data_IF_565462397527
#
_entry.id   IF_565462397527
#
_cell.length_a   1.000
_cell.length_b   1.000
_cell.length_c   1.000
_cell.angle_alpha   90.00
_cell.angle_beta   90.00
_cell.angle_gamma   90.00
#
_symmetry.space_group_name_H-M   'P 1'
#
loop_
_entity.id
_entity.type
_entity.pdbx_description
1 polymer ?
#
# COMPACT_ATOMS: atom_id res chain seq x y z
N UNK A 1 -5.81 5.45 -26.13
CA UNK A 1 -4.88 5.67 -26.01
C UNK A 1 -4.31 4.17 -25.86
N UNK A 2 -3.09 3.84 -25.59
CA UNK A 2 -2.47 2.86 -24.98
C UNK A 2 -3.09 2.49 -23.56
N UNK A 3 -3.66 1.59 -23.51
CA UNK A 3 -3.79 1.35 -22.03
C UNK A 3 -2.75 0.81 -21.03
N UNK A 4 -2.65 2.03 -19.85
CA UNK A 4 -1.45 2.03 -18.84
C UNK A 4 -0.55 1.49 -17.94
N UNK A 5 0.39 0.62 -18.44
CA UNK A 5 0.81 -0.74 -17.62
C UNK A 5 0.48 -0.49 -16.17
N UNK A 6 0.61 -1.56 -15.14
CA UNK A 6 0.48 -1.51 -13.71
C UNK A 6 1.75 -2.42 -13.13
N UNK A 7 2.58 -2.14 -12.66
CA UNK A 7 3.07 -3.01 -11.78
C UNK A 7 3.05 -2.68 -10.14
N UNK A 8 2.87 -3.88 -9.04
CA UNK A 8 2.81 -3.65 -7.56
C UNK A 8 3.84 -4.46 -7.03
N UNK A 9 4.40 -3.68 -5.86
CA UNK A 9 5.39 -4.01 -4.96
C UNK A 9 4.38 -4.57 -3.39
N UNK A 10 4.40 -5.65 -3.08
CA UNK A 10 3.91 -5.70 -1.91
C UNK A 10 4.47 -6.26 -1.29
N UNK A 11 4.94 -5.59 0.33
CA UNK A 11 5.13 -6.13 1.46
C UNK A 11 4.35 -6.72 2.62
N UNK A 12 5.38 -7.78 3.12
CA UNK A 12 4.44 -8.88 3.84
C UNK A 12 5.33 -9.11 5.61
N UNK A 13 4.81 -9.13 6.27
CA UNK A 13 4.94 -9.76 7.33
C UNK A 13 5.28 -10.89 7.79
N UNK A 14 6.36 -11.34 8.24
CA UNK A 14 7.27 -12.46 8.66
C UNK A 14 6.73 -12.97 9.95
N UNK A 15 5.89 -14.11 9.97
CA UNK A 15 5.63 -14.59 11.86
C UNK A 15 6.01 -16.11 12.03
N UNK A 16 6.32 -16.54 13.11
CA UNK A 16 6.76 -17.65 13.25
C UNK A 16 4.67 -18.79 13.40
N UNK A 17 4.69 -19.93 12.51
CA UNK A 17 3.59 -20.30 12.08
C UNK A 17 3.04 -20.71 13.34
N UNK A 18 3.57 -21.26 14.02
CA UNK A 18 2.88 -21.91 15.86
C UNK A 18 2.04 -20.83 16.19
N UNK A 19 2.88 -19.80 16.48
CA UNK A 19 2.26 -18.43 17.59
C UNK A 19 1.88 -16.98 17.10
N UNK A 20 1.95 -16.98 15.57
CA UNK A 20 1.73 -15.92 14.87
C UNK A 20 2.49 -14.49 15.22
N UNK A 21 3.53 -14.79 16.08
CA UNK A 21 4.48 -13.21 16.62
C UNK A 21 5.43 -13.60 15.16
N UNK A 22 5.93 -12.53 15.72
CA UNK A 22 6.94 -11.61 14.62
C UNK A 22 8.55 -12.19 14.71
N UNK A 23 8.69 -12.77 13.23
CA UNK A 23 10.66 -13.28 13.48
C UNK A 23 10.98 -12.63 12.92
N UNK A 24 12.28 -12.41 13.10
CA UNK A 24 13.13 -11.88 12.33
C UNK A 24 14.35 -12.62 11.28
N UNK A 25 13.18 -13.51 10.05
CA UNK A 25 13.69 -13.98 9.18
C UNK A 25 14.43 -13.86 7.80
N UNK A 26 13.84 -12.17 7.28
CA UNK A 26 14.28 -12.02 5.79
C UNK A 26 15.52 -12.71 4.97
N UNK A 27 16.04 -12.56 5.63
CA UNK A 27 17.85 -13.04 5.18
C UNK A 27 18.05 -14.14 4.74
N UNK A 28 16.95 -14.87 5.48
CA UNK A 28 16.89 -16.69 5.62
C UNK A 28 16.45 -16.69 4.15
N UNK A 29 14.89 -16.66 4.24
CA UNK A 29 14.00 -16.67 2.93
C UNK A 29 14.75 -15.84 2.22
N UNK A 30 15.29 -14.50 1.95
CA UNK A 30 16.11 -14.03 0.24
C UNK A 30 16.82 -15.29 0.10
N UNK A 31 17.81 -15.53 1.22
CA UNK A 31 18.85 -16.59 0.62
C UNK A 31 18.38 -17.84 0.42
N UNK A 32 17.12 -17.96 0.85
CA UNK A 32 16.51 -19.57 0.02
C UNK A 32 16.27 -19.20 -1.25
N UNK A 33 15.04 -18.16 -1.64
CA UNK A 33 14.73 -17.73 -3.28
C UNK A 33 15.93 -17.71 -3.68
N UNK A 34 17.38 -17.12 -3.97
CA UNK A 34 17.87 -17.11 -4.44
C UNK A 34 18.66 -18.05 -4.83
N UNK A 35 18.70 -19.32 -4.42
CA UNK A 35 18.86 -20.85 -4.54
C UNK A 35 17.92 -21.43 -5.27
N UNK A 36 16.94 -20.90 -5.38
CA UNK A 36 16.02 -21.89 -6.50
C UNK A 36 15.00 -20.24 -6.35
N UNK A 37 15.86 -19.27 -7.62
CA UNK A 37 14.51 -18.31 -7.88
C UNK A 37 13.60 -18.76 -9.05
N UNK A 38 12.37 -17.63 -8.27
CA UNK A 38 11.03 -18.08 -8.84
C UNK A 38 11.13 -17.22 -10.07
N UNK A 39 11.02 -17.41 -11.88
CA UNK A 39 11.05 -16.23 -12.63
C UNK A 39 10.04 -15.22 -12.50
N UNK A 40 10.19 -13.50 -12.87
CA UNK A 40 9.37 -12.84 -12.54
C UNK A 40 8.71 -12.65 -11.27
N UNK A 41 9.23 -12.88 -10.30
CA UNK A 41 8.70 -12.88 -8.93
C UNK A 41 10.20 -12.67 -7.73
N UNK A 42 10.72 -11.87 -7.72
CA UNK A 42 11.97 -11.61 -7.00
C UNK A 42 11.16 -11.27 -5.52
N UNK A 43 11.95 -11.84 -4.40
CA UNK A 43 12.10 -11.66 -3.54
C UNK A 43 13.18 -11.02 -2.58
N UNK A 44 13.00 -10.20 -2.27
CA UNK A 44 13.76 -8.82 -1.43
C UNK A 44 13.48 -8.67 0.00
N UNK A 45 14.37 -7.87 0.51
CA UNK A 45 15.44 -7.78 1.65
C UNK A 45 14.57 -6.51 2.36
N UNK A 46 13.61 -5.92 3.27
CA UNK A 46 13.24 -4.56 3.33
C UNK A 46 13.71 -3.93 4.70
N UNK A 47 13.86 -2.76 4.82
CA UNK A 47 14.32 -2.11 6.02
C UNK A 47 14.57 -3.17 7.86
N UNK A 48 13.44 -3.57 8.04
CA UNK A 48 13.58 -4.91 9.00
C UNK A 48 13.01 -5.95 8.42
N UNK A 49 14.00 -6.91 9.22
CA UNK A 49 14.61 -8.60 9.08
C UNK A 49 12.92 -9.18 9.18
N UNK A 50 12.10 -8.34 9.72
CA UNK A 50 10.92 -9.12 10.20
C UNK A 50 9.35 -8.96 8.57
N UNK A 51 10.34 -8.25 7.95
CA UNK A 51 9.73 -7.58 6.61
C UNK A 51 10.02 -8.30 5.62
N UNK A 52 9.64 -8.68 4.21
CA UNK A 52 10.01 -9.32 3.08
C UNK A 52 9.04 -8.84 2.42
N UNK A 53 10.03 -8.18 0.34
CA UNK A 53 9.14 -7.42 -0.02
C UNK A 53 8.77 -8.52 -1.35
N UNK A 54 8.02 -8.21 -2.13
CA UNK A 54 7.94 -8.77 -3.84
C UNK A 54 7.57 -7.55 -4.57
N UNK A 55 7.38 -7.84 -5.90
CA UNK A 55 6.66 -7.43 -6.93
C UNK A 55 6.46 -7.83 -8.16
N UNK A 56 5.88 -7.38 -9.03
CA UNK A 56 5.16 -7.84 -10.36
C UNK A 56 5.89 -6.97 -11.39
N UNK A 57 5.98 -7.85 -12.38
CA UNK A 57 5.88 -7.57 -14.07
C UNK A 57 4.91 -6.41 -14.42
N UNK A 58 5.21 -5.29 -15.13
CA UNK A 58 4.34 -4.48 -15.60
C UNK A 58 3.37 -4.77 -16.52
N UNK A 59 1.79 -4.95 -16.38
CA UNK A 59 1.03 -5.41 -17.46
C UNK A 59 0.18 -4.31 -17.69
N UNK A 60 -0.66 -4.35 -18.77
CA UNK A 60 -2.04 -3.66 -18.58
C UNK A 60 -3.28 -4.72 -18.70
N UNK A 61 -2.95 -5.70 -18.46
CA UNK A 61 -4.25 -6.40 -17.81
C UNK A 61 -4.52 -7.18 -16.16
N UNK A 62 -5.71 -6.65 -15.93
CA UNK A 62 -5.78 -6.99 -14.27
C UNK A 62 -5.97 -8.78 -14.33
N UNK A 63 -6.01 -9.50 -15.15
CA UNK A 63 -6.19 -11.42 -15.04
C UNK A 63 -4.35 -11.35 -15.45
N UNK A 64 -3.85 -10.97 -15.94
CA UNK A 64 -2.41 -10.92 -15.65
C UNK A 64 -1.89 -10.63 -14.36
N UNK A 65 -2.50 -9.49 -14.05
CA UNK A 65 -1.79 -8.63 -13.07
C UNK A 65 -2.08 -9.41 -11.21
N UNK A 66 -3.64 -10.41 -11.70
CA UNK A 66 -3.96 -11.18 -10.33
C UNK A 66 -3.38 -12.16 -9.92
N UNK A 67 -2.71 -13.22 -11.46
CA UNK A 67 -1.52 -14.39 -11.87
C UNK A 67 -0.07 -14.06 -11.22
N UNK A 68 0.05 -12.42 -11.62
CA UNK A 68 1.58 -11.95 -11.33
C UNK A 68 1.63 -11.90 -9.93
N UNK A 69 0.32 -10.95 -9.28
CA UNK A 69 0.73 -11.31 -7.66
C UNK A 69 0.50 -12.24 -6.93
N UNK A 70 -0.27 -13.71 -7.18
CA UNK A 70 -0.04 -14.92 -6.57
C UNK A 70 1.01 -15.45 -6.96
N UNK A 71 1.49 -15.81 -7.81
CA UNK A 71 3.12 -15.90 -8.58
C UNK A 71 3.92 -15.29 -7.38
N UNK A 72 3.74 -14.35 -7.43
CA UNK A 72 5.03 -13.20 -6.36
C UNK A 72 4.60 -13.58 -4.99
N UNK A 73 3.27 -13.83 -4.34
CA UNK A 73 2.98 -14.25 -2.63
C UNK A 73 3.13 -15.80 -2.41
N UNK A 74 3.39 -16.45 -3.83
CA UNK A 74 3.96 -17.82 -3.88
C UNK A 74 5.21 -17.78 -3.91
N UNK A 75 6.15 -16.95 -4.26
CA UNK A 75 7.64 -17.38 -3.93
C UNK A 75 7.95 -16.47 -2.82
N UNK A 76 7.44 -15.41 -2.32
CA UNK A 76 7.38 -15.15 -0.56
C UNK A 76 6.82 -16.52 0.04
N UNK A 77 5.72 -16.68 -0.31
CA UNK A 77 5.03 -17.98 0.71
C UNK A 77 6.16 -19.27 1.17
N UNK A 78 7.36 -19.66 -0.33
CA UNK A 78 7.74 -20.93 -0.52
C UNK A 78 9.30 -20.25 0.16
N UNK A 79 9.22 -18.72 0.28
CA UNK A 79 11.12 -18.40 0.69
C UNK A 79 10.76 -18.57 2.30
N UNK A 80 9.92 -18.07 2.86
CA UNK A 80 9.34 -18.09 3.87
C UNK A 80 9.35 -19.61 4.71
N UNK A 81 8.62 -19.92 4.20
CA UNK A 81 8.85 -21.75 4.96
C UNK A 81 9.84 -22.40 4.94
N UNK A 82 11.09 -21.93 3.88
CA UNK A 82 11.75 -22.63 3.73
C UNK A 82 13.27 -21.91 5.18
N UNK A 83 12.41 -20.76 5.14
CA UNK A 83 13.08 -19.67 6.61
C UNK A 83 12.33 -20.58 7.83
N UNK A 84 11.39 -21.31 8.21
CA UNK A 84 11.10 -21.73 9.23
C UNK A 84 9.88 -20.31 9.85
N UNK A 85 8.98 -19.87 8.78
CA UNK A 85 7.93 -18.54 8.89
C UNK A 85 7.05 -19.02 7.53
N UNK A 86 6.51 -17.90 7.97
CA UNK A 86 4.80 -18.02 7.24
C UNK A 86 4.72 -16.33 6.84
N UNK A 87 4.51 -16.16 5.84
CA UNK A 87 4.80 -14.51 5.41
C UNK A 87 2.94 -14.35 5.25
N UNK A 88 2.60 -13.17 5.68
CA UNK A 88 1.31 -12.89 6.23
C UNK A 88 0.93 -11.12 5.53
N UNK A 89 0.17 -11.17 4.70
CA UNK A 89 -0.75 -9.96 4.01
C UNK A 89 -1.41 -8.93 5.01
N UNK A 90 -0.76 -8.22 5.94
CA UNK A 90 -0.88 -7.46 6.90
C UNK A 90 -0.37 -5.95 7.19
N UNK A 91 -0.86 -4.81 7.12
CA UNK A 91 -0.21 -3.58 7.41
C UNK A 91 0.48 -3.39 8.59
N UNK A 92 0.39 -4.04 9.84
CA UNK A 92 1.13 -3.69 11.02
C UNK A 92 1.17 -4.89 12.09
N UNK A 93 2.08 -5.20 12.97
CA UNK A 93 2.38 -6.35 13.71
C UNK A 93 1.54 -6.44 14.62
N UNK A 94 1.03 -7.63 14.40
CA UNK A 94 -0.13 -7.98 16.08
C UNK A 94 0.34 -8.44 16.86
N UNK A 95 1.14 -9.40 16.83
CA UNK A 95 1.89 -10.06 17.62
C UNK A 95 3.06 -9.99 17.43
N UNK A 96 4.08 -9.30 18.73
CA UNK A 96 5.75 -8.91 18.75
C UNK A 96 6.09 -10.14 20.00
N UNK A 97 7.67 -10.28 19.92
CA UNK A 97 8.15 -10.80 21.02
C UNK A 97 9.81 -9.83 20.76
N UNK A 98 9.50 -8.54 21.66
CA UNK A 98 10.70 -7.73 21.92
C UNK A 98 10.64 -6.45 20.77
N UNK A 99 12.25 -6.65 20.26
CA UNK A 99 12.30 -4.93 19.93
C UNK A 99 12.52 -5.91 18.27
N UNK A 100 11.79 -4.95 17.42
CA UNK A 100 12.12 -5.04 15.72
C UNK A 100 13.22 -5.01 15.38
N UNK A 101 13.86 -5.56 14.43
CA UNK A 101 14.98 -5.72 14.01
C UNK A 101 15.54 -5.13 12.27
N UNK A 102 15.98 -3.73 12.17
CA UNK A 102 17.01 -3.34 11.55
C UNK A 102 17.97 -4.27 10.74
N UNK A 103 17.30 -4.41 9.35
CA UNK A 103 18.19 -5.04 8.57
C UNK A 103 19.99 -4.57 8.23
N UNK A 104 20.54 -5.47 8.70
CA UNK A 104 22.35 -5.15 8.72
C UNK A 104 22.63 -4.39 7.74
N UNK A 105 22.22 -3.60 6.75
CA UNK A 105 22.54 -2.87 5.27
C UNK A 105 22.79 -1.50 5.57
N UNK A 106 24.63 -0.74 5.08
CA UNK A 106 24.78 0.18 5.65
C UNK A 106 23.65 1.71 5.37
N UNK A 107 22.82 1.57 4.36
CA UNK A 107 21.83 3.19 4.16
C UNK A 107 20.51 2.42 5.37
N UNK A 108 20.18 1.46 5.26
CA UNK A 108 19.47 1.56 6.87
C UNK A 108 19.52 1.70 8.09
N UNK A 109 20.77 1.47 8.39
CA UNK A 109 21.37 2.07 9.83
C UNK A 109 22.04 3.45 9.56
N UNK A 110 22.12 3.97 8.51
CA UNK A 110 22.15 5.27 8.44
C UNK A 110 20.49 5.66 8.99
N UNK A 111 19.56 5.47 8.01
CA UNK A 111 18.33 5.72 8.21
C UNK A 111 18.15 5.41 10.03
N UNK A 112 18.16 4.40 10.75
CA UNK A 112 17.98 4.41 12.14
C UNK A 112 18.74 5.53 12.83
N UNK A 113 20.01 6.04 12.43
CA UNK A 113 20.61 6.78 13.14
C UNK A 113 20.26 8.10 13.08
N UNK A 114 19.66 8.41 11.75
CA UNK A 114 19.64 9.78 11.94
C UNK A 114 17.82 10.17 12.77
N UNK A 115 17.02 9.35 12.31
CA UNK A 115 15.34 9.35 13.02
C UNK A 115 15.26 8.69 14.18
N UNK A 116 16.42 8.16 14.57
CA UNK A 116 16.14 7.62 16.21
C UNK A 116 14.87 6.98 16.37
N UNK A 117 14.11 7.12 16.96
CA UNK A 117 12.82 6.28 17.47
C UNK A 117 11.61 6.45 16.55
N UNK A 118 11.54 7.04 15.55
CA UNK A 118 10.88 7.64 14.12
C UNK A 118 11.49 6.01 13.58
N UNK A 119 12.40 5.53 13.19
CA UNK A 119 12.99 4.12 12.22
C UNK A 119 12.47 2.98 13.32
N UNK A 120 12.32 3.35 14.84
CA UNK A 120 12.35 2.07 15.72
C UNK A 120 10.50 1.40 15.64
N UNK A 121 9.88 2.74 15.05
CA UNK A 121 8.33 2.37 15.61
C UNK A 121 7.65 2.39 13.98
N UNK A 122 8.61 2.30 12.69
CA UNK A 122 8.26 2.28 11.58
C UNK A 122 7.87 1.02 10.72
N UNK A 123 8.11 -0.09 11.43
CA UNK A 123 7.67 -1.60 11.10
C UNK A 123 5.96 -1.70 10.43
N UNK A 124 5.72 -1.18 9.16
CA UNK A 124 4.69 -1.61 8.47
C UNK A 124 4.82 -1.47 6.91
N UNK A 125 3.76 -2.94 6.58
CA UNK A 125 3.44 -3.62 5.29
C UNK A 125 2.57 -2.48 3.86
N UNK A 126 3.17 -2.07 2.86
CA UNK A 126 2.43 -1.56 2.36
C UNK A 126 2.23 -2.37 1.16
N UNK A 127 0.96 -1.79 0.29
CA UNK A 127 1.03 -1.84 -1.27
C UNK A 127 1.45 -0.88 -2.07
N UNK A 128 2.54 -0.94 -2.72
CA UNK A 128 2.73 0.48 -3.57
C UNK A 128 1.88 0.33 -5.31
N UNK A 129 1.85 0.69 -6.02
CA UNK A 129 1.03 0.49 -6.92
C UNK A 129 1.84 1.81 -8.32
N UNK A 130 2.48 1.35 -9.21
CA UNK A 130 3.19 1.78 -10.18
C UNK A 130 2.14 1.87 -11.75
N UNK A 131 2.00 3.02 -12.24
CA UNK A 131 1.38 3.21 -13.43
C UNK A 131 2.17 3.83 -14.47
N UNK A 132 2.30 3.93 -15.25
CA UNK A 132 3.23 4.44 -16.22
C UNK A 132 3.02 5.76 -16.96
N UNK A 133 3.61 6.65 -17.15
CA UNK A 133 3.44 8.14 -17.68
C UNK A 133 3.96 8.51 -18.73
N UNK A 134 3.63 9.16 -19.71
CA UNK A 134 3.95 9.79 -20.77
C UNK A 134 5.40 10.55 -20.41
N UNK A 135 5.38 11.48 -19.71
CA UNK A 135 6.51 12.25 -19.19
C UNK A 135 6.27 12.75 -17.88
N UNK A 136 7.42 13.29 -17.31
CA UNK A 136 7.39 13.97 -15.80
C UNK A 136 6.58 14.73 -15.80
N UNK A 137 6.21 15.96 -16.68
CA UNK A 137 5.69 16.79 -16.31
C UNK A 137 3.51 16.76 -16.38
N UNK A 138 3.44 15.19 -17.52
CA UNK A 138 2.46 14.71 -17.21
C UNK A 138 2.29 14.25 -16.00
N UNK A 139 3.25 13.49 -14.62
CA UNK A 139 3.55 12.95 -13.64
C UNK A 139 3.06 14.10 -12.63
N UNK A 140 3.27 15.13 -12.80
CA UNK A 140 3.03 16.14 -12.19
C UNK A 140 2.16 16.63 -12.13
N UNK A 141 1.17 16.74 -13.19
CA UNK A 141 -0.34 17.25 -13.61
C UNK A 141 -0.96 15.63 -12.34
N UNK A 142 -0.70 14.90 -12.54
CA UNK A 142 -1.32 13.45 -12.00
C UNK A 142 -1.15 13.75 -10.66
N UNK A 143 0.27 13.51 -10.48
CA UNK A 143 0.06 14.04 -8.61
C UNK A 143 -0.68 14.66 -8.05
N UNK A 144 -1.13 15.89 -8.60
CA UNK A 144 -1.81 17.15 -8.18
C UNK A 144 -3.18 16.51 -8.12
N UNK A 145 -3.97 15.88 -9.19
CA UNK A 145 -5.00 15.61 -9.72
C UNK A 145 -5.66 14.38 -8.77
N UNK A 146 -4.69 13.33 -8.80
CA UNK A 146 -5.02 12.16 -7.70
C UNK A 146 -5.07 12.62 -6.11
N UNK A 147 -4.39 13.48 -5.82
CA UNK A 147 -4.18 13.41 -4.20
C UNK A 147 -5.54 13.80 -3.52
N UNK A 148 -7.16 14.42 -3.89
CA UNK A 148 -7.38 14.05 -2.73
C UNK A 148 -8.49 12.87 -2.89
N UNK A 149 -8.23 11.96 -4.40
CA UNK A 149 -8.63 10.53 -4.14
C UNK A 149 -7.94 9.33 -3.84
N UNK A 150 -6.64 10.11 -2.74
CA UNK A 150 -5.55 8.65 -2.50
C UNK A 150 -7.14 8.39 -0.74
N UNK A 151 -7.15 9.09 0.32
CA UNK A 151 -7.64 8.89 0.67
C UNK A 151 -9.11 7.92 0.55
N UNK A 152 -9.43 7.78 -0.39
CA UNK A 152 -10.46 6.58 -0.68
C UNK A 152 -9.76 5.70 -0.87
N UNK A 153 -8.63 5.73 -1.89
CA UNK A 153 -7.68 4.31 -2.07
C UNK A 153 -7.43 3.81 -0.33
N UNK A 154 -7.03 4.68 0.46
CA UNK A 154 -6.06 4.04 1.78
C UNK A 154 -7.73 3.77 2.88
N UNK A 155 -8.58 4.14 2.50
CA UNK A 155 -9.76 3.63 3.16
C UNK A 155 -10.30 1.59 2.52
N UNK A 156 -10.45 1.74 1.33
CA UNK A 156 -10.69 0.66 0.99
C UNK A 156 -9.64 -0.23 0.88
N UNK A 157 -8.41 -0.18 1.22
CA UNK A 157 -7.18 -1.10 1.06
C UNK A 157 -6.70 -1.46 2.91
N UNK A 158 -7.57 -0.66 3.61
CA UNK A 158 -7.20 -0.42 5.38
C UNK A 158 -7.27 -1.94 5.99
N UNK A 159 -5.81 -2.38 6.23
CA UNK A 159 -5.36 -3.45 6.83
C UNK A 159 -4.71 -3.12 8.01
N UNK A 160 -4.92 -2.33 8.67
CA UNK A 160 -3.82 -2.38 10.00
C UNK A 160 -4.31 -2.00 11.37
N UNK A 161 -5.56 -2.49 11.91
CA UNK A 161 -6.39 -1.81 13.14
C UNK A 161 -5.54 -2.36 14.43
N UNK A 162 -4.38 -3.30 14.43
CA UNK A 162 -4.19 -3.66 15.95
C UNK A 162 -2.52 -3.26 15.55
N UNK A 163 -2.10 -3.25 16.60
CA UNK A 163 -0.32 -2.73 16.93
C UNK A 163 0.08 -3.64 17.92
N UNK A 164 0.68 -4.14 18.45
CA UNK A 164 1.46 -5.14 19.75
C UNK A 164 0.45 -4.91 20.69
N UNK A 165 -0.17 -6.11 20.26
CA UNK A 165 -1.16 -6.74 21.11
C UNK A 165 -2.64 -5.86 21.51
N UNK A 166 -2.85 -4.72 20.86
CA UNK A 166 -3.58 -3.58 21.02
C UNK A 166 -4.70 -3.11 19.67
N UNK A 167 -5.96 -3.01 19.91
CA UNK A 167 -6.54 -2.35 19.05
C UNK A 167 -6.36 -0.49 18.81
N UNK A 168 -5.84 -0.34 18.51
CA UNK A 168 -5.69 0.79 17.51
C UNK A 168 -6.58 1.92 18.28
N UNK A 169 -7.52 1.63 17.35
CA UNK A 169 -8.91 2.07 17.20
C UNK A 169 -9.05 2.92 15.83
N UNK A 170 -7.99 2.30 14.53
CA UNK A 170 -7.90 2.89 13.16
C UNK A 170 -8.19 1.65 12.65
N UNK A 171 -8.50 2.19 11.43
CA UNK A 171 -8.64 0.73 10.37
C UNK A 171 -7.37 0.57 9.62
N UNK A 172 -6.97 1.54 8.92
CA UNK A 172 -5.35 1.58 8.85
C UNK A 172 -4.12 2.46 10.29
N UNK A 173 -3.38 1.76 10.69
CA UNK A 173 -2.74 2.10 11.66
C UNK A 173 -1.37 2.40 11.51
N UNK A 174 -1.11 1.71 9.87
CA UNK A 174 0.22 2.16 9.24
C UNK A 174 0.22 3.53 8.84
N UNK A 175 -0.84 4.19 7.71
CA UNK A 175 -0.97 5.76 7.63
C UNK A 175 -0.30 5.93 9.01
N UNK A 176 -0.64 6.10 10.32
CA UNK A 176 -0.45 6.78 11.56
C UNK A 176 0.85 6.72 11.72
N UNK A 177 1.57 5.37 11.55
CA UNK A 177 2.76 5.30 11.93
C UNK A 177 3.84 6.24 10.65
N UNK A 178 3.83 5.75 9.38
CA UNK A 178 4.25 6.96 8.66
C UNK A 178 3.78 8.95 8.43
N UNK A 179 2.61 8.81 8.76
CA UNK A 179 2.46 10.32 8.84
C UNK A 179 3.20 10.88 10.35
N UNK A 180 4.19 10.43 10.82
CA UNK A 180 5.18 10.68 11.55
C UNK A 180 6.68 11.41 11.02
N UNK A 181 7.22 10.49 9.64
CA UNK A 181 8.03 10.92 9.25
C UNK A 181 7.70 12.72 8.82
N UNK A 182 8.68 13.09 8.65
CA UNK A 182 8.98 14.18 8.44
C UNK A 182 8.79 14.63 6.41
N UNK A 183 9.08 13.65 5.63
CA UNK A 183 9.27 14.22 3.98
C UNK A 183 7.97 13.01 3.70
N UNK A 184 6.93 12.75 5.05
CA UNK A 184 5.95 12.02 4.64
C UNK A 184 4.11 12.90 4.28
N UNK A 185 3.35 12.15 3.45
CA UNK A 185 2.18 12.99 3.45
C UNK A 185 1.77 13.79 2.02
N UNK A 186 0.56 14.20 1.84
CA UNK A 186 0.04 15.14 0.76
C UNK A 186 0.70 16.26 1.48
N UNK A 187 1.41 17.08 0.44
CA UNK A 187 1.54 18.61 0.01
C UNK A 187 1.22 19.60 -0.37
N UNK A 188 1.00 20.88 -0.76
CA UNK A 188 0.43 21.39 -1.24
C UNK A 188 0.97 21.02 -2.81
N UNK A 189 0.25 21.91 -3.61
CA UNK A 189 0.02 21.21 -5.07
C UNK A 189 1.76 21.55 -6.05
N UNK A 190 2.05 21.24 -6.55
CA UNK A 190 3.62 21.32 -6.98
C UNK A 190 3.42 22.20 -8.16
N UNK A 191 2.47 22.07 -8.62
CA UNK A 191 2.37 22.77 -10.41
C UNK A 191 2.91 22.44 -11.68
N UNK A 192 4.16 22.20 -11.25
CA UNK A 192 5.39 21.91 -12.59
C UNK A 192 6.62 21.06 -12.12
N UNK A 193 7.41 20.69 -12.61
CA UNK A 193 8.44 19.64 -12.49
C UNK A 193 9.64 20.45 -11.90
N UNK A 194 9.69 21.28 -11.67
CA UNK A 194 10.69 22.34 -11.01
C UNK A 194 10.58 22.65 -9.95
N UNK A 195 9.64 22.37 -9.68
CA UNK A 195 8.76 22.66 -8.26
C UNK A 195 8.82 21.15 -7.62
N UNK A 196 8.31 20.17 -7.74
CA UNK A 196 8.62 19.02 -7.72
C UNK A 196 10.32 18.67 -7.16
N UNK A 197 11.16 18.77 -7.95
CA UNK A 197 12.29 19.00 -8.05
C UNK A 197 13.32 19.23 -6.89
N UNK A 198 12.41 21.14 -6.63
CA UNK A 198 13.38 21.78 -5.82
C UNK A 198 12.69 21.67 -4.35
N UNK A 199 11.29 20.93 -4.39
CA UNK A 199 10.41 20.42 -3.29
C UNK A 199 11.45 19.32 -2.39
N UNK A 200 11.92 18.10 -3.40
CA UNK A 200 12.46 17.10 -2.60
C UNK A 200 14.04 17.60 -2.45
N UNK A 201 14.64 18.10 -3.39
CA UNK A 201 16.40 18.85 -2.74
C UNK A 201 16.28 19.53 -1.95
N UNK A 202 14.94 20.38 -1.33
CA UNK A 202 14.83 21.19 -0.07
C UNK A 202 14.48 20.18 1.11
N UNK A 203 13.81 19.32 1.10
CA UNK A 203 13.62 17.94 1.63
C UNK A 203 14.59 17.88 2.49
N UNK A 204 15.46 16.91 1.04
CA UNK A 204 17.04 16.05 1.53
C UNK A 204 18.25 17.32 2.22
N UNK A 205 18.46 18.69 1.30
CA UNK A 205 19.10 19.69 2.05
C UNK A 205 18.89 20.31 3.61
N UNK A 206 17.50 19.69 3.46
CA UNK A 206 17.08 19.95 4.73
C UNK A 206 17.34 18.84 6.66
N UNK A 207 17.18 17.84 6.08
CA UNK A 207 17.81 16.67 6.34
C UNK A 207 15.91 15.94 6.98
N UNK A 208 14.92 16.48 6.06
CA UNK A 208 14.25 15.83 6.49
C UNK A 208 14.16 13.98 5.48
N UNK A 209 14.94 14.22 4.86
CA UNK A 209 15.06 12.98 3.89
C UNK A 209 16.88 12.73 3.67
N UNK A 210 16.57 11.54 3.74
CA UNK A 210 18.71 11.39 3.68
C UNK A 210 18.82 11.43 2.10
N UNK A 211 18.26 11.18 1.02
CA UNK A 211 18.14 10.66 -0.28
C UNK A 211 16.77 10.78 -0.63
N UNK A 212 16.71 11.34 -1.71
CA UNK A 212 15.16 11.64 -3.28
C UNK A 212 14.09 10.69 -2.87
N UNK A 213 14.66 9.08 -2.66
CA UNK A 213 13.96 7.84 -2.47
C UNK A 213 13.73 7.80 -1.12
N UNK A 214 13.79 8.78 -0.56
CA UNK A 214 12.60 9.02 0.93
C UNK A 214 12.12 9.97 0.75
N UNK A 215 11.67 10.74 -0.31
CA UNK A 215 10.32 11.23 -0.18
C UNK A 215 9.51 10.70 -0.29
N UNK A 216 8.97 11.02 0.93
CA UNK A 216 7.27 9.84 1.31
C UNK A 216 6.25 10.53 1.19
N UNK A 217 5.86 10.83 -0.13
CA UNK A 217 4.40 11.16 -0.72
C UNK A 217 3.76 10.65 -0.32
N UNK A 218 2.49 10.71 -0.51
CA UNK A 218 1.21 9.88 -0.64
C UNK A 218 0.96 9.01 -2.45
N UNK A 219 1.41 9.85 -2.78
CA UNK A 219 2.40 9.51 -4.27
C UNK A 219 3.28 10.44 -4.83
N UNK A 220 4.26 9.47 -5.63
CA UNK A 220 5.41 10.53 -6.35
C UNK A 220 5.89 9.93 -7.88
N UNK A 221 6.73 10.43 -8.24
CA UNK A 221 7.26 10.31 -9.33
C UNK A 221 8.09 9.19 -8.86
N UNK A 222 8.30 8.38 -9.23
CA UNK A 222 9.78 7.08 -9.13
C UNK A 222 10.51 7.68 -9.71
N UNK A 223 12.15 6.84 -9.13
CA UNK A 223 13.23 7.40 -9.28
C UNK A 223 13.80 7.10 -11.26
N UNK A 224 13.39 5.67 -10.98
CA UNK A 224 14.60 4.96 -11.87
C UNK A 224 12.83 3.88 -12.78
N UNK A 225 11.78 4.82 -12.70
CA UNK A 225 10.82 4.24 -13.77
C UNK A 225 9.94 5.21 -13.74
N UNK A 226 9.48 5.76 -14.98
CA UNK A 226 8.87 6.39 -15.86
C UNK A 226 7.33 6.20 -15.31
N UNK A 227 7.33 6.38 -14.08
CA UNK A 227 6.06 5.59 -13.27
C UNK A 227 5.53 6.78 -12.39
N UNK A 228 3.94 7.32 -12.17
CA UNK A 228 3.54 7.57 -10.77
C UNK A 228 3.70 6.68 -9.61
N UNK A 229 4.26 6.58 -8.49
CA UNK A 229 3.92 5.80 -7.63
C UNK A 229 3.10 6.36 -6.58
N UNK A 230 2.04 5.25 -6.30
CA UNK A 230 0.69 5.53 -5.36
C UNK A 230 1.02 4.54 -4.45
N UNK A 231 1.19 4.98 -3.08
CA UNK A 231 2.21 4.75 -1.96
C UNK A 231 1.06 4.90 -0.50
N UNK A 232 -0.22 4.89 -0.79
CA UNK A 232 -1.55 5.05 0.28
C UNK A 232 -1.47 4.22 0.87
N UNK A 233 -1.42 2.79 0.18
CA UNK A 233 -2.23 1.42 0.50
C UNK A 233 -1.73 0.87 1.40
N UNK A 234 -2.45 0.09 2.55
CA UNK A 234 -1.99 -0.75 3.37
C UNK A 234 -1.81 -2.10 2.15
N UNK A 235 -0.68 -3.21 2.82
CA UNK A 235 -0.91 -4.64 1.88
C UNK A 235 -2.22 -5.27 1.98
N UNK A 236 -3.34 -5.59 1.14
CA UNK A 236 -4.24 -6.13 1.08
C UNK A 236 -4.44 -7.86 1.60
N UNK A 237 -5.38 -8.35 2.40
CA UNK A 237 -4.85 -9.55 2.34
C UNK A 237 -5.53 -10.76 1.05
N UNK A 238 -6.39 -10.20 0.81
CA UNK A 238 -6.71 -10.85 -0.58
C UNK A 238 -6.60 -10.10 -1.73
N UNK A 239 -5.89 -11.14 -2.47
CA UNK A 239 -5.41 -9.99 -4.21
C UNK A 239 -6.11 -10.04 -4.84
N UNK A 240 -7.74 -9.96 -4.49
CA UNK A 240 -8.76 -9.47 -5.10
C UNK A 240 -9.20 -8.05 -4.88
N UNK A 241 -8.65 -7.78 -3.39
CA UNK A 241 -9.20 -6.63 -3.49
C UNK A 241 -7.51 -5.71 -3.74
N UNK A 242 -6.14 -6.67 -3.64
CA UNK A 242 -5.03 -5.34 -4.53
C UNK A 242 -5.05 -5.17 -6.06
N UNK A 243 -6.07 -6.19 -6.40
CA UNK A 243 -6.77 -6.15 -8.10
C UNK A 243 -7.29 -4.83 -7.77
N UNK A 244 -8.60 -4.56 -7.57
CA UNK A 244 -9.39 -3.71 -6.98
C UNK A 244 -8.70 -1.93 -7.01
N UNK A 245 -7.68 -2.05 -5.97
CA UNK A 245 -7.18 -0.78 -5.48
C UNK A 245 -5.95 -0.73 -7.53
N UNK A 246 -5.59 -1.38 -7.22
CA UNK A 246 -4.64 -0.99 -8.53
C UNK A 246 -5.48 -0.98 -9.81
N UNK A 247 -6.74 -0.80 -10.13
CA UNK A 247 -7.41 -1.05 -11.12
C UNK A 247 -7.35 0.73 -10.65
N UNK A 248 -8.08 0.46 -9.81
CA UNK A 248 -8.77 2.44 -9.62
C UNK A 248 -7.52 3.10 -9.83
N UNK A 249 -6.18 3.06 -9.12
CA UNK A 249 -5.06 3.43 -8.93
C UNK A 249 -4.75 3.64 -10.56
N UNK A 250 -4.72 2.95 -11.47
CA UNK A 250 -4.58 2.94 -12.76
C UNK A 250 -5.73 4.11 -13.57
N UNK A 251 -6.74 4.18 -13.07
CA UNK A 251 -7.89 4.88 -13.63
C UNK A 251 -8.09 6.27 -13.11
N UNK A 252 -7.43 6.31 -11.96
CA UNK A 252 -6.93 8.21 -11.22
C UNK A 252 -5.94 8.29 -12.05
N UNK A 253 -4.81 8.00 -12.65
CA UNK A 253 -3.86 8.25 -13.06
C UNK A 253 -4.25 8.87 -14.39
N UNK A 254 -4.55 7.64 -14.98
CA UNK A 254 -5.32 7.64 -16.56
C UNK A 254 -5.97 9.07 -16.80
N UNK A 255 -7.31 8.96 -15.48
CA UNK A 255 -7.89 10.37 -15.45
C UNK A 255 -7.77 11.64 -15.53
N UNK A 256 -6.75 11.66 -14.43
CA UNK A 256 -6.13 13.32 -14.05
C UNK A 256 -4.91 13.50 -15.14
N UNK A 257 -4.35 12.82 -16.07
CA UNK A 257 -3.40 12.79 -17.33
C UNK A 257 -4.18 13.63 -18.08
N UNK A 258 -5.21 13.53 -18.69
CA UNK A 258 -6.10 13.71 -19.18
C UNK A 258 -6.44 15.30 -19.09
N UNK A 259 -6.75 15.28 -17.72
CA UNK A 259 -7.29 16.61 -17.27
C UNK A 259 -6.43 18.06 -17.28
N UNK A 260 -7.07 19.12 -18.01
CA UNK A 260 -6.24 20.78 -18.60
C UNK A 260 -5.64 20.90 -17.28
N UNK A 261 -6.44 20.97 -15.91
CA UNK A 261 -6.07 21.26 -14.52
C UNK A 261 -6.35 20.39 -13.73
N UNK A 262 -6.11 20.53 -12.59
CA UNK A 262 -6.37 19.27 -11.45
C UNK A 262 -6.73 20.72 -10.60
N UNK A 263 -8.46 20.32 -9.84
CA UNK A 263 -8.73 21.00 -8.60
C UNK A 263 -8.00 21.41 -7.94
N UNK A 264 -7.35 22.24 -7.46
CA UNK A 264 -6.77 23.12 -6.08
C UNK A 264 -7.27 22.64 -4.71
N UNK A 265 -6.94 21.27 -3.77
CA UNK A 265 -7.09 21.16 -2.70
C UNK A 265 -5.85 21.94 -1.81
N UNK A 266 -6.09 22.46 -0.94
CA UNK A 266 -5.29 22.53 0.49
C UNK A 266 -4.86 21.36 1.40
N UNK A 267 -3.72 21.33 1.61
CA UNK A 267 -2.88 20.36 2.13
C UNK A 267 -3.67 20.24 3.38
N UNK A 268 -4.08 20.95 3.79
CA UNK A 268 -4.71 20.66 5.53
C UNK A 268 -6.13 20.22 5.31
N UNK A 269 -7.01 20.14 4.19
CA UNK A 269 -8.32 19.53 3.90
C UNK A 269 -7.64 17.94 3.85
N UNK A 270 -6.20 17.46 2.56
CA UNK A 270 -6.24 16.48 2.09
C UNK A 270 -5.16 15.76 3.99
N UNK A 271 -5.05 16.08 4.49
CA UNK A 271 -4.94 16.03 5.86
C UNK A 271 -5.70 15.33 6.52
N UNK A 272 -6.77 16.08 6.53
CA UNK A 272 -7.90 15.48 7.08
C UNK A 272 -8.59 14.46 6.91
N UNK A 273 -8.91 14.73 5.30
CA UNK A 273 -9.37 13.21 4.40
C UNK A 273 -8.69 12.00 4.82
N UNK A 274 -7.33 11.85 4.72
CA UNK A 274 -6.81 10.75 5.20
C UNK A 274 -6.82 10.69 6.39
N UNK A 275 -6.79 11.35 7.33
CA UNK A 275 -6.95 10.65 8.63
C UNK A 275 -8.24 10.65 8.52
N UNK A 276 -9.55 11.01 8.46
CA UNK A 276 -10.77 10.16 8.63
C UNK A 276 -10.60 8.34 8.01
N UNK A 277 -9.74 9.17 6.14
CA UNK A 277 -10.07 7.55 6.08
C UNK A 277 -9.26 6.24 6.41
N UNK A 278 -8.14 6.87 7.36
CA UNK A 278 -7.25 5.80 8.12
C UNK A 278 -7.84 5.49 9.27
N UNK A 279 -9.02 6.35 10.24
CA UNK A 279 -9.04 6.29 11.12
C UNK A 279 -10.78 5.09 10.94
N UNK A 280 -11.55 5.24 10.05
CA UNK A 280 -12.66 4.64 9.71
C UNK A 280 -12.83 3.45 8.82
N UNK A 281 -11.52 3.66 7.86
CA UNK A 281 -11.98 2.42 6.38
C UNK A 281 -13.16 2.74 5.41
N UNK A 282 -13.66 1.84 5.17
CA UNK A 282 -15.23 1.48 4.67
C UNK A 282 -16.64 1.60 5.66
N UNK A 283 -16.00 1.50 7.33
CA UNK A 283 -16.58 1.01 8.35
C UNK A 283 -17.96 2.94 8.56
N UNK A 284 -17.30 3.60 8.13
CA UNK A 284 -18.10 4.90 8.56
C UNK A 284 -18.06 5.92 7.16
N UNK A 285 -18.73 7.12 7.28
CA UNK A 285 -18.71 7.96 5.81
C UNK A 285 -17.19 8.40 5.98
N UNK A 286 -16.67 8.75 4.47
CA UNK A 286 -15.32 9.33 3.92
C UNK A 286 -15.57 11.03 3.28
N UNK A 287 -15.08 11.14 3.42
CA UNK A 287 -15.22 12.96 2.43
C UNK A 287 -15.09 12.21 0.86
N UNK A 288 -16.32 12.81 0.07
CA UNK A 288 -15.87 12.54 -1.27
C UNK A 288 -15.53 14.14 -1.73
N UNK A 289 -14.46 13.52 -2.77
CA UNK A 289 -13.63 14.82 -3.07
C UNK A 289 -14.20 15.29 -4.25
N UNK A 290 -15.56 14.73 -4.84
CA UNK A 290 -16.47 15.72 -6.17
C UNK A 290 -17.49 16.71 -5.14
N UNK A 291 -17.88 16.14 -4.27
CA UNK A 291 -18.82 17.13 -3.28
C UNK A 291 -18.39 18.06 -2.11
N UNK A 292 -16.99 17.63 -1.94
CA UNK A 292 -16.50 18.25 -0.84
C UNK A 292 -17.50 17.93 0.31
N UNK A 293 -18.21 17.29 0.61
CA UNK A 293 -19.02 16.12 1.84
C UNK A 293 -18.79 15.28 2.54
N UNK A 294 -19.02 15.05 3.68
CA UNK A 294 -19.11 13.26 4.42
C UNK A 294 -19.69 12.75 3.30
N UNK A 295 -20.12 11.47 3.38
CA UNK A 295 -21.12 10.98 2.53
C UNK A 295 -20.54 9.24 2.86
N UNK A 296 -21.59 8.49 3.13
CA UNK A 296 -21.57 6.89 3.15
C UNK A 296 -20.24 5.94 2.28
N UNK A 297 -19.60 5.10 2.61
CA UNK A 297 -18.45 4.95 2.08
C UNK A 297 -18.48 4.04 0.40
N UNK A 298 -19.92 3.17 0.58
CA UNK A 298 -20.46 3.04 -0.50
C UNK A 298 -20.44 4.26 -1.69
N UNK A 299 -21.48 5.44 -1.64
CA UNK A 299 -21.63 6.53 -2.37
C UNK A 299 -19.94 7.31 -2.53
N UNK A 300 -19.52 7.21 -1.71
CA UNK A 300 -17.95 7.80 -2.42
C UNK A 300 -16.98 6.68 -3.00
N UNK A 301 -17.15 5.45 -2.99
CA UNK A 301 -16.49 4.71 -4.03
C UNK A 301 -17.73 4.52 -5.38
N UNK A 302 -19.08 5.18 -5.31
CA UNK A 302 -19.41 4.94 -6.53
C UNK A 302 -19.22 6.22 -7.45
N UNK A 303 -19.17 7.25 -5.83
CA UNK A 303 -18.97 8.44 -6.78
C UNK A 303 -17.05 8.92 -7.37
N UNK A 304 -16.25 8.12 -6.79
CA UNK A 304 -15.02 7.20 -7.34
C UNK A 304 -15.04 6.46 -8.57
N UNK A 305 -15.78 5.78 -8.56
CA UNK A 305 -15.75 4.58 -10.09
C UNK A 305 -16.83 5.81 -11.31
N UNK A 306 -17.68 7.07 -10.83
CA UNK A 306 -18.42 7.71 -11.77
C UNK A 306 -17.33 8.53 -12.17
N UNK A 307 -15.93 9.41 -11.41
CA UNK A 307 -15.45 10.43 -12.05
C UNK A 307 -14.01 9.73 -12.38
N UNK A 308 -13.55 7.81 -12.51
CA UNK A 308 -12.75 7.31 -13.37
C UNK A 308 -13.16 6.60 -14.54
N UNK A 309 -14.72 6.43 -14.56
CA UNK A 309 -15.41 5.46 -15.54
C UNK A 309 -15.12 5.68 -16.83
N UNK A 310 -14.76 6.62 -17.48
CA UNK A 310 -14.09 6.72 -18.78
C UNK A 310 -12.56 5.88 -19.07
N UNK A 311 -12.26 6.16 -17.74
CA UNK A 311 -10.41 5.53 -17.70
C UNK A 311 -10.84 3.50 -18.03
N UNK A 312 -11.78 3.26 -16.76
CA UNK A 312 -12.20 1.93 -16.45
C UNK A 312 -12.59 1.43 -18.02
N UNK A 313 -13.14 2.14 -18.64
CA UNK A 313 -14.05 1.73 -20.13
C UNK A 313 -13.37 1.77 -21.03
N UNK A 314 -11.93 2.31 -21.03
CA UNK A 314 -10.74 2.22 -21.92
C UNK A 314 -10.33 1.17 -21.95
N UNK A 315 -10.03 0.68 -20.47
CA UNK A 315 -9.51 -0.60 -20.14
C UNK A 315 -10.02 -1.94 -19.83
N UNK A 316 -11.24 -1.43 -20.17
CA UNK A 316 -12.11 -2.90 -19.89
C UNK A 316 -12.71 -3.42 -18.84
N UNK A 317 -12.19 -2.87 -17.30
CA UNK A 317 -12.18 -2.96 -16.25
C UNK A 317 -13.38 -2.67 -15.58
N UNK A 318 -14.25 -2.20 -16.05
CA UNK A 318 -15.73 -1.30 -15.13
C UNK A 318 -16.15 -3.06 -14.52
N UNK A 319 -16.67 -3.73 -15.04
CA UNK A 319 -17.21 -4.49 -14.24
C UNK A 319 -16.02 -5.72 -13.30
N UNK A 320 -14.98 -5.77 -13.70
CA UNK A 320 -13.89 -5.98 -12.49
C UNK A 320 -14.10 -5.27 -11.23
N UNK A 321 -13.93 -4.46 -11.32
CA UNK A 321 -13.73 -2.98 -10.29
C UNK A 321 -15.25 -3.11 -9.70
N UNK A 322 -16.57 -3.53 -10.25
CA UNK A 322 -17.51 -2.96 -9.99
C UNK A 322 -17.96 -4.30 -9.09
N UNK A 323 -17.98 -5.21 -9.64
CA UNK A 323 -18.12 -6.88 -8.71
C UNK A 323 -16.72 -6.80 -7.93
N UNK A 324 -15.95 -6.57 -7.48
CA UNK A 324 -14.51 -6.56 -6.57
C UNK A 324 -15.20 -5.82 -5.69
N UNK A 325 -15.78 -4.05 -5.24
CA UNK A 325 -15.83 -3.29 -5.19
C UNK A 325 -17.12 -4.07 -4.23
N UNK A 326 -17.99 -4.57 -4.55
CA UNK A 326 -19.41 -4.77 -4.20
C UNK A 326 -18.99 -6.47 -3.12
N UNK A 327 -18.24 -7.32 -3.61
CA UNK A 327 -17.48 -8.28 -2.56
C UNK A 327 -16.70 -7.40 -1.63
N UNK A 328 -16.12 -6.53 -1.60
CA UNK A 328 -15.42 -5.96 -0.28
C UNK A 328 -16.35 -5.22 0.11
N UNK A 329 -17.35 -4.47 -0.06
CA UNK A 329 -18.38 -3.95 0.85
C UNK A 329 -19.09 -4.76 1.85
N UNK A 330 -19.14 -6.00 0.56
CA UNK A 330 -20.05 -7.40 1.46
C UNK A 330 -19.33 -8.39 2.34
N UNK A 331 -18.26 -8.35 2.27
CA UNK A 331 -17.18 -8.90 3.16
C UNK A 331 -16.88 -8.35 3.95
N UNK A 332 -16.77 -6.88 3.86
CA UNK A 332 -15.91 -6.01 4.52
C UNK A 332 -14.23 -6.49 4.30
N UNK A 333 -13.79 -4.82 4.25
CA UNK A 333 -11.72 -4.68 3.91
C UNK A 333 -11.49 -5.83 5.16
N UNK A 334 -9.73 -5.57 4.92
CA UNK A 334 -8.65 -6.47 6.23
C UNK A 334 -9.09 -5.73 7.14
N UNK A 335 -9.30 -4.48 7.69
CA UNK A 335 -9.55 -4.02 9.09
C UNK A 335 -10.71 -4.73 9.77
N UNK A 336 -12.00 -4.82 8.76
CA UNK A 336 -13.74 -5.05 9.20
C UNK A 336 -13.15 -6.74 9.53
N UNK A 337 -12.20 -7.31 8.96
CA UNK A 337 -12.53 -8.69 8.81
C UNK A 337 -11.53 -9.23 10.04
N UNK A 338 -10.51 -8.59 10.46
CA UNK A 338 -9.28 -8.92 11.48
C UNK A 338 -10.05 -8.41 13.15
N UNK A 339 -10.80 -7.60 12.82
CA UNK A 339 -12.19 -6.82 14.10
C UNK A 339 -12.95 -8.41 14.12
N UNK A 340 -13.44 -8.63 13.05
CA UNK A 340 -14.65 -9.70 12.94
C UNK A 340 -14.32 -11.15 13.80
N UNK A 341 -13.13 -11.26 13.63
CA UNK A 341 -12.17 -12.49 14.13
C UNK A 341 -11.56 -12.46 15.68
N UNK A 342 -11.21 -11.36 16.07
CA UNK A 342 -11.02 -10.82 17.19
C UNK A 342 -13.02 -10.80 18.13
N UNK A 343 -13.49 -10.19 17.46
CA UNK A 343 -15.14 -9.97 17.98
C UNK A 343 -15.32 -11.91 18.65
N UNK A 344 -15.24 -12.24 17.64
CA UNK A 344 -16.14 -14.15 17.92
C UNK A 344 -15.09 -14.89 18.81
N UNK A 345 -13.46 -14.53 18.53
CA UNK A 345 -12.63 -15.86 18.86
C UNK A 345 -11.92 -15.06 20.45
N UNK A 346 -12.18 -13.87 20.98
CA UNK A 346 -11.59 -13.41 21.87
C UNK A 346 -9.75 -13.21 21.59
N UNK A 347 -9.21 -13.63 20.60
CA UNK A 347 -7.92 -13.90 20.66
C UNK A 347 -6.79 -13.53 19.09
N UNK A 348 -6.25 -12.32 19.26
CA UNK A 348 -5.25 -12.00 18.60
C UNK A 348 -4.16 -13.27 17.58
N UNK A 349 -3.83 -13.86 17.98
CA UNK A 349 -3.46 -15.16 17.90
C UNK A 349 -4.38 -15.48 16.95
N UNK A 350 -5.83 -15.81 16.91
CA UNK A 350 -6.99 -16.16 16.12
C UNK A 350 -6.98 -15.28 14.87
N UNK A 351 -6.44 -14.11 15.10
CA UNK A 351 -6.73 -13.08 13.71
C UNK A 351 -5.50 -13.03 12.82
N UNK A 352 -4.54 -13.67 13.52
CA UNK A 352 -3.12 -13.54 12.54
C UNK A 352 -3.47 -15.37 11.84
N UNK A 353 -4.14 -16.09 12.64
CA UNK A 353 -3.61 -17.18 12.02
C UNK A 353 -4.85 -16.98 10.85
N UNK A 354 -5.90 -16.24 10.89
CA UNK A 354 -6.88 -16.30 10.11
C UNK A 354 -6.19 -15.33 8.82
N UNK A 355 -5.74 -14.60 8.72
CA UNK A 355 -4.69 -13.51 8.41
C UNK A 355 -3.99 -14.19 6.81
N UNK A 356 -3.20 -15.59 8.16
CA UNK A 356 -2.14 -16.42 7.27
C UNK A 356 -3.25 -17.74 6.27
N UNK A 357 -4.06 -17.52 7.41
CA UNK A 357 -4.86 -18.81 5.99
C UNK A 357 -5.19 -18.49 4.93
N UNK A 358 -5.57 -17.03 5.20
CA UNK A 358 -5.87 -16.33 3.60
C UNK A 358 -5.11 -15.70 2.76
N UNK A 359 -3.43 -15.22 3.49
CA UNK A 359 -2.71 -15.18 2.34
C UNK A 359 -1.92 -16.46 1.80
N UNK A 360 -2.02 -17.40 2.64
CA UNK A 360 -1.79 -19.02 1.90
C UNK A 360 -2.14 -19.44 1.02
N UNK A 361 -3.76 -19.28 1.22
CA UNK A 361 -5.15 -19.93 0.23
C UNK A 361 -4.69 -18.88 -1.33
N UNK A 362 -4.10 -17.87 -1.12
CA UNK A 362 -4.02 -16.92 -2.51
C UNK A 362 -2.98 -17.77 -3.30
N UNK A 363 -2.04 -17.83 -2.96
CA UNK A 363 -0.88 -19.11 -3.61
C UNK A 363 -1.12 -20.48 -3.88
N UNK A 364 -1.72 -20.82 -2.75
CA UNK A 364 -1.50 -22.62 -2.90
C UNK A 364 -3.39 -23.14 -3.79
N UNK A 365 -3.89 -22.77 -4.33
CA UNK A 365 -4.81 -22.48 -4.77
C UNK A 365 -4.74 -22.30 -6.30
N UNK A 366 -3.17 -22.41 -6.95
CA UNK A 366 -3.15 -21.39 -8.09
C UNK A 366 -1.61 -22.40 -8.87
#
# INVERSE_FOLDING_TARGET
MTVRQVGVEEELLLVDPATGRLTAVSRQAVRAHEAAPAPDAPVEAELFLQQIETQTPPTADLDELDVALRRSRRAVGEAAAEAGAAAVAIGTPVLVDGQVTITPQPRYLRIRQEYAELAHSALACAMHVHVDIESPEEGVRVLDGIAPWLPVLLAASANSPYLEGRDTGHASWRSQIWGRWPSHGSGEPFGDVATYHRVVEQLVGWGAALDPAMAYFDARLAADLPTVEVRVADVCTEVEDAVVVTALARALVTTAAAADAPAAWRGDLLRAASWRAARHGLAERLVDPAAQVLAPAREVLASLVAHVRPALEEAGDVARVEDGLEALLARGGGATRQRAVFERTGSLEAVVADVRERTEASWQAG
#
